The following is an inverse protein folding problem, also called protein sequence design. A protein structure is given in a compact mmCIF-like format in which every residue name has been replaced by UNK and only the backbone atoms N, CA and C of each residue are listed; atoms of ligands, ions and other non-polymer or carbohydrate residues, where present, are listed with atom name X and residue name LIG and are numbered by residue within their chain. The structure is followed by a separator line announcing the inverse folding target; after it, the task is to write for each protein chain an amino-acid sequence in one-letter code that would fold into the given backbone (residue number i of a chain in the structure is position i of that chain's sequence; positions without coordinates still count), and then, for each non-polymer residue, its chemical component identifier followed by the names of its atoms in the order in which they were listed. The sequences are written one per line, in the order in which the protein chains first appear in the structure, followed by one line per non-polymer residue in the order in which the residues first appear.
data_IF_810675447631
#
_entry.id   IF_810675447631
#
_cell.length_a   1.000
_cell.length_b   1.000
_cell.length_c   1.000
_cell.angle_alpha   90.00
_cell.angle_beta   90.00
_cell.angle_gamma   90.00
#
_symmetry.space_group_name_H-M   'P 1'
#
loop_
_entity.id
_entity.type
_entity.pdbx_description
1 polymer ?
#
# COMPACT_ATOMS: atom_id res chain seq x y z
N UNK A 1 9.63 8.02 -17.64
CA UNK A 1 9.11 7.10 -17.83
C UNK A 1 8.06 6.46 -16.61
N UNK A 2 7.26 5.83 -16.71
CA UNK A 2 6.60 5.10 -14.86
C UNK A 2 7.93 4.30 -14.14
N UNK A 3 8.02 4.75 -12.98
CA UNK A 3 8.87 4.55 -12.04
C UNK A 3 8.18 2.69 -11.93
N UNK A 4 6.74 2.49 -11.41
CA UNK A 4 6.13 1.48 -11.46
C UNK A 4 4.88 1.37 -12.38
N UNK A 5 5.04 0.24 -13.35
CA UNK A 5 4.24 0.16 -14.59
C UNK A 5 3.59 -1.41 -14.56
N UNK A 6 2.25 -1.35 -14.68
CA UNK A 6 1.44 -3.01 -14.95
C UNK A 6 0.72 -2.44 -16.02
N UNK A 7 0.97 -3.78 -17.01
CA UNK A 7 0.29 -3.49 -18.00
C UNK A 7 -0.21 -5.02 -18.55
N UNK A 8 -1.90 -4.75 -18.56
CA UNK A 8 -2.78 -6.31 -19.61
C UNK A 8 -2.41 -7.28 -18.06
N UNK A 9 -2.49 -7.09 -17.09
CA UNK A 9 -2.30 -7.95 -16.01
C UNK A 9 -3.91 -8.48 -16.00
N UNK A 10 -3.51 -10.30 -16.08
CA UNK A 10 -4.87 -11.12 -15.61
C UNK A 10 -4.41 -11.77 -14.61
N UNK A 11 -5.26 -11.96 -13.23
CA UNK A 11 -4.88 -13.09 -11.96
C UNK A 11 -5.84 -13.74 -12.03
N UNK A 12 -5.58 -14.93 -11.67
CA UNK A 12 -6.64 -15.93 -11.11
C UNK A 12 -6.66 -16.33 -9.88
N UNK A 13 -7.92 -16.90 -9.27
CA UNK A 13 -7.54 -17.69 -7.72
C UNK A 13 -8.26 -18.76 -8.79
N UNK A 14 -7.72 -19.90 -8.78
CA UNK A 14 -8.01 -21.18 -9.52
C UNK A 14 -8.21 -21.16 -11.33
N UNK A 15 -9.73 -20.96 -11.11
CA UNK A 15 -10.50 -20.42 -12.56
C UNK A 15 -10.99 -19.94 -12.46
N UNK A 16 -11.14 -18.57 -11.74
CA UNK A 16 -11.62 -17.54 -11.03
C UNK A 16 -11.14 -16.34 -11.68
N UNK A 17 -11.35 -15.83 -12.42
CA UNK A 17 -10.14 -14.85 -13.04
C UNK A 17 -11.01 -13.14 -11.95
N UNK A 18 -10.08 -13.04 -11.21
CA UNK A 18 -10.18 -11.63 -10.38
C UNK A 18 -10.18 -10.64 -11.28
N UNK A 19 -8.79 -10.54 -11.86
CA UNK A 19 -8.49 -9.27 -12.72
C UNK A 19 -8.02 -9.31 -14.10
N UNK A 20 -8.91 -8.98 -15.33
CA UNK A 20 -9.24 -9.24 -16.38
C UNK A 20 -8.65 -7.87 -17.26
N UNK A 21 -6.95 -8.04 -17.36
CA UNK A 21 -6.39 -6.33 -18.06
C UNK A 21 -6.61 -5.25 -17.35
N UNK A 22 -5.76 -5.43 -16.02
CA UNK A 22 -5.09 -4.16 -15.59
C UNK A 22 -4.32 -3.56 -16.27
N UNK A 23 -3.96 -2.22 -16.34
CA UNK A 23 -3.35 -1.60 -16.52
C UNK A 23 -3.14 -0.20 -15.66
N UNK A 24 -1.79 -0.25 -15.07
CA UNK A 24 -2.05 1.44 -14.43
C UNK A 24 -0.11 2.10 -14.09
N UNK A 25 0.06 2.97 -13.68
CA UNK A 25 1.38 3.55 -13.77
C UNK A 25 1.35 3.94 -12.65
N UNK A 26 2.60 4.57 -11.83
CA UNK A 26 2.96 4.89 -10.66
C UNK A 26 4.11 6.02 -11.49
N UNK A 27 4.35 6.90 -11.26
CA UNK A 27 5.70 7.91 -11.53
C UNK A 27 6.91 8.16 -10.10
N UNK A 28 7.57 8.18 -10.24
CA UNK A 28 8.60 8.24 -8.84
C UNK A 28 8.50 9.60 -7.92
N UNK A 29 8.24 9.21 -6.44
CA UNK A 29 7.17 9.94 -6.03
C UNK A 29 5.93 10.54 -5.58
N UNK A 30 5.71 9.03 -6.63
CA UNK A 30 4.01 10.20 -6.78
C UNK A 30 3.06 9.10 -5.92
N UNK A 31 2.06 9.68 -5.03
CA UNK A 31 0.81 8.58 -4.94
C UNK A 31 -0.26 8.79 -5.52
N UNK A 32 -0.80 7.44 -6.25
CA UNK A 32 -1.53 7.04 -6.82
C UNK A 32 -2.35 5.85 -5.74
N UNK A 33 -3.66 6.21 -6.10
CA UNK A 33 -5.13 5.66 -5.76
C UNK A 33 -5.44 4.62 -6.45
N UNK A 34 -6.02 3.35 -5.72
CA UNK A 34 -6.97 2.09 -6.87
C UNK A 34 -8.50 2.19 -5.76
N UNK A 35 -9.42 3.29 -6.07
CA UNK A 35 -10.57 3.19 -5.52
C UNK A 35 -11.29 1.90 -6.27
N UNK A 36 -12.47 1.56 -5.99
CA UNK A 36 -13.31 0.63 -6.08
C UNK A 36 -14.34 -0.22 -4.69
N UNK A 37 -15.24 -0.89 -5.60
CA UNK A 37 -16.10 -1.61 -3.98
C UNK A 37 -15.06 -2.67 -3.88
N UNK A 38 -15.92 -3.41 -2.18
CA UNK A 38 -15.27 -4.72 -2.51
C UNK A 38 -15.27 -6.27 -3.42
N UNK A 39 -14.13 -6.22 -3.76
CA UNK A 39 -14.14 -7.52 -4.49
C UNK A 39 -14.14 -7.05 -6.03
N UNK A 40 -13.70 -5.94 -6.17
CA UNK A 40 -13.55 -5.37 -7.45
C UNK A 40 -11.88 -5.71 -7.83
N UNK A 41 -10.80 -6.12 -7.26
CA UNK A 41 -9.67 -6.42 -7.39
C UNK A 41 -8.45 -5.49 -6.73
N UNK A 42 -8.96 -4.69 -6.31
CA UNK A 42 -7.77 -4.02 -5.73
C UNK A 42 -6.59 -4.61 -4.59
N UNK A 43 -7.21 -5.38 -3.74
CA UNK A 43 -5.96 -6.32 -3.14
C UNK A 43 -5.23 -7.27 -3.78
N UNK A 44 -6.29 -7.93 -4.68
CA UNK A 44 -5.05 -8.47 -5.88
C UNK A 44 -4.26 -8.24 -6.81
N UNK A 45 -4.78 -6.77 -7.59
CA UNK A 45 -3.66 -6.08 -7.88
C UNK A 45 -2.61 -5.80 -7.08
N UNK A 46 -2.30 -5.17 -5.31
CA UNK A 46 -1.56 -5.06 -4.89
C UNK A 46 -0.86 -6.19 -4.69
N UNK A 47 -1.25 -7.73 -4.59
CA UNK A 47 -0.99 -8.99 -4.28
C UNK A 47 0.32 -9.73 -5.40
N UNK A 48 -0.63 -9.31 -6.94
CA UNK A 48 0.34 -9.29 -7.98
C UNK A 48 1.24 -8.88 -8.43
N UNK A 49 1.28 -7.40 -8.03
CA UNK A 49 2.47 -6.75 -7.88
C UNK A 49 3.52 -7.30 -6.68
N UNK A 50 3.25 -7.51 -5.59
CA UNK A 50 4.20 -7.96 -4.58
C UNK A 50 4.50 -9.60 -4.78
N UNK A 51 3.98 -10.28 -6.35
CA UNK A 51 4.62 -11.81 -6.61
C UNK A 51 3.52 -12.53 -5.36
N UNK A 52 2.80 -12.25 -4.23
CA UNK A 52 1.98 -13.16 -3.45
C UNK A 52 0.86 -13.61 -4.99
N UNK A 53 0.49 -13.32 -5.35
CA UNK A 53 -0.55 -14.10 -6.62
C UNK A 53 -0.11 -13.64 -7.68
N UNK A 54 0.65 -14.17 -8.51
CA UNK A 54 1.66 -13.42 -9.59
C UNK A 54 0.31 -13.64 -10.92
N UNK A 55 0.45 -12.41 -11.62
CA UNK A 55 -0.59 -12.57 -13.04
C UNK A 55 -0.14 -13.78 -13.90
N UNK A 56 -1.31 -14.41 -14.36
CA UNK A 56 -0.65 -15.35 -15.39
C UNK A 56 -0.65 -14.78 -16.87
N UNK A 57 -0.70 -13.43 -17.18
CA UNK A 57 -0.49 -12.80 -18.30
C UNK A 57 -0.22 -11.07 -17.95
N UNK A 58 0.40 -10.52 -18.83
CA UNK A 58 0.69 -9.05 -18.73
C UNK A 58 2.37 -8.76 -17.96
N UNK A 59 2.38 -7.70 -17.95
CA UNK A 59 3.88 -7.23 -17.82
C UNK A 59 3.69 -6.35 -16.34
N UNK A 60 4.82 -6.12 -15.60
CA UNK A 60 4.69 -5.46 -14.01
C UNK A 60 6.15 -5.06 -14.27
N UNK A 61 6.66 -4.11 -14.11
CA UNK A 61 8.19 -3.82 -14.46
C UNK A 61 8.23 -2.31 -13.19
N UNK A 62 9.31 -2.45 -12.56
CA UNK A 62 9.83 -1.83 -11.41
C UNK A 62 11.20 -0.92 -12.05
N UNK A 63 10.92 0.58 -12.41
CA UNK A 63 12.17 1.45 -12.92
C UNK A 63 12.92 0.79 -14.13
N UNK A 64 12.02 0.40 -15.19
CA UNK A 64 11.98 -0.59 -15.93
C UNK A 64 12.43 -1.92 -16.22
N UNK A 65 12.74 -2.58 -14.90
CA UNK A 65 12.91 -4.13 -15.18
C UNK A 65 12.03 -5.07 -14.59
N UNK A 66 11.80 -6.01 -15.40
CA UNK A 66 10.44 -6.98 -15.56
C UNK A 66 10.60 -7.97 -14.28
N UNK A 67 9.24 -7.66 -13.27
CA UNK A 67 9.20 -8.68 -12.23
C UNK A 67 8.09 -9.37 -11.64
N UNK A 68 7.31 -9.29 -12.87
CA UNK A 68 5.68 -10.78 -12.72
C UNK A 68 5.79 -11.88 -12.08
N UNK A 69 7.34 -12.21 -12.48
CA UNK A 69 7.72 -13.93 -12.28
C UNK A 69 8.57 -14.08 -11.21
N UNK A 70 8.94 -12.67 -10.38
CA UNK A 70 9.85 -13.19 -9.37
C UNK A 70 9.09 -13.22 -8.33
N UNK A 71 9.59 -14.12 -7.12
CA UNK A 71 9.04 -14.51 -5.78
C UNK A 71 9.05 -13.33 -4.98
N UNK A 72 8.38 -13.59 -4.17
CA UNK A 72 7.49 -12.18 -3.31
C UNK A 72 8.81 -11.49 -2.66
N UNK A 73 10.31 -12.46 -2.32
CA UNK A 73 11.51 -11.50 -1.28
C UNK A 73 12.47 -11.38 -2.10
N UNK A 74 12.09 -11.86 -3.79
CA UNK A 74 13.01 -10.91 -4.55
C UNK A 74 12.47 -9.07 -4.98
N UNK A 75 11.42 -9.59 -4.92
CA UNK A 75 10.23 -8.39 -5.43
C UNK A 75 10.82 -7.24 -4.34
N UNK A 76 10.44 -7.48 -2.69
CA UNK A 76 10.97 -6.89 -1.58
C UNK A 76 12.63 -6.75 -1.83
N UNK A 77 13.07 -7.38 -1.99
CA UNK A 77 14.69 -6.70 -2.73
C UNK A 77 15.42 -5.48 -3.66
N UNK A 78 14.21 -5.69 -4.46
CA UNK A 78 14.10 -4.75 -5.28
C UNK A 78 13.36 -3.19 -4.52
N UNK A 79 12.87 -3.14 -3.66
CA UNK A 79 12.46 -2.00 -2.84
C UNK A 79 10.88 -1.72 -3.44
N UNK A 80 9.94 -2.97 -3.22
CA UNK A 80 8.78 -3.07 -3.36
C UNK A 80 8.32 -3.71 -2.08
N UNK A 81 7.83 -2.44 -1.45
CA UNK A 81 6.75 -3.36 0.11
C UNK A 81 5.29 -3.18 0.37
N UNK A 82 5.13 -4.02 1.02
CA UNK A 82 3.59 -3.97 1.10
C UNK A 82 2.86 -4.01 2.68
N UNK A 83 1.76 -2.83 2.97
CA UNK A 83 1.32 -3.27 4.48
C UNK A 83 -0.02 -3.83 3.72
N UNK A 84 -0.14 -4.91 4.28
CA UNK A 84 -1.38 -5.58 3.85
C UNK A 84 -2.36 -5.45 4.73
N UNK A 85 -3.80 -5.84 3.99
CA UNK A 85 -4.86 -5.65 5.04
C UNK A 85 -4.93 -6.43 5.92
N UNK A 86 -6.04 -5.57 7.29
CA UNK A 86 -5.99 -6.42 8.32
C UNK A 86 -4.88 -6.62 9.52
N UNK A 87 -4.15 -5.31 9.07
CA UNK A 87 -3.19 -5.02 10.04
C UNK A 87 -1.40 -6.36 9.83
N UNK A 88 -2.11 -7.79 9.74
CA UNK A 88 -0.91 -8.80 9.41
C UNK A 88 0.47 -8.76 10.85
N UNK A 89 0.36 -8.04 11.95
CA UNK A 89 1.06 -7.80 12.86
C UNK A 89 1.38 -9.09 13.57
N UNK A 90 2.75 -9.16 13.95
CA UNK A 90 2.93 -10.50 14.72
C UNK A 90 2.58 -10.64 16.46
N UNK A 91 1.51 -10.99 16.52
CA UNK A 91 0.98 -10.18 17.54
C UNK A 91 1.67 -11.06 18.85
N UNK A 92 2.10 -11.89 18.90
CA UNK A 92 3.49 -12.61 20.28
C UNK A 92 4.37 -11.63 20.49
N UNK A 93 5.16 -10.95 18.92
CA UNK A 93 6.26 -9.89 19.50
C UNK A 93 5.76 -8.91 19.78
N UNK A 94 6.85 -7.75 20.58
CA UNK A 94 6.82 -6.46 20.59
C UNK A 94 6.69 -5.98 19.21
N UNK A 95 6.45 -4.24 20.11
CA UNK A 95 6.50 -3.59 18.44
C UNK A 95 8.04 -3.06 17.84
N UNK A 96 9.31 -3.11 18.91
CA UNK A 96 9.88 -3.44 18.06
C UNK A 96 10.58 -4.49 17.47
N UNK A 97 10.67 -5.70 17.59
CA UNK A 97 10.85 -6.67 17.03
C UNK A 97 9.63 -6.82 15.58
N UNK A 98 8.68 -6.76 15.52
CA UNK A 98 7.64 -6.31 14.54
C UNK A 98 8.30 -5.40 13.41
N UNK A 99 8.64 -4.04 14.02
CA UNK A 99 9.42 -3.11 13.48
C UNK A 99 11.15 -3.89 12.14
N UNK A 100 11.68 -4.64 13.35
CA UNK A 100 13.18 -5.17 12.91
C UNK A 100 13.37 -5.79 11.86
N UNK A 101 11.87 -6.90 12.11
CA UNK A 101 11.59 -7.95 11.44
C UNK A 101 11.16 -7.64 10.17
N UNK A 102 10.76 -6.32 9.58
CA UNK A 102 10.44 -5.42 8.48
C UNK A 102 11.81 -5.31 7.54
N UNK A 103 12.80 -5.03 8.44
CA UNK A 103 14.17 -5.07 7.84
C UNK A 103 15.04 -6.09 7.43
N UNK A 104 14.11 -7.61 7.19
CA UNK A 104 14.99 -8.97 7.66
C UNK A 104 16.16 -8.98 6.54
N UNK A 105 15.63 -8.83 5.03
CA UNK A 105 16.58 -8.84 4.06
C UNK A 105 18.39 -7.56 4.13
N UNK A 106 17.66 -6.30 4.99
CA UNK A 106 18.77 -5.49 5.10
C UNK A 106 20.42 -6.04 5.99
N UNK A 107 21.79 -5.66 5.52
CA UNK A 107 22.63 -5.51 6.13
C UNK A 107 23.23 -4.49 6.81
N UNK A 108 22.38 -3.12 6.17
CA UNK A 108 23.13 -2.02 6.72
C UNK A 108 22.76 -1.70 8.23
N UNK A 109 23.34 -2.08 9.06
CA UNK A 109 22.99 -2.01 10.69
C UNK A 109 22.90 -0.23 11.26
N UNK A 110 23.67 0.59 10.34
CA UNK A 110 23.45 1.94 10.69
C UNK A 110 21.59 2.69 10.48
N UNK A 111 21.36 1.91 8.77
CA UNK A 111 20.42 2.32 7.89
C UNK A 111 18.98 2.04 8.54
N UNK A 112 19.25 0.80 9.42
CA UNK A 112 17.74 0.22 10.23
C UNK A 112 17.72 1.07 11.10
N UNK A 113 19.32 1.35 12.18
CA UNK A 113 18.38 2.28 13.17
C UNK A 113 18.22 3.64 12.60
N UNK A 114 18.41 4.41 11.79
CA UNK A 114 18.12 5.42 11.07
C UNK A 114 16.90 5.59 10.94
N UNK A 115 16.37 4.20 10.36
CA UNK A 115 14.66 3.99 9.94
C UNK A 115 13.68 3.41 10.99
N UNK A 116 14.77 2.54 11.60
CA UNK A 116 13.39 3.05 12.94
C UNK A 116 13.47 4.12 14.36
N UNK A 117 14.41 5.32 14.12
CA UNK A 117 14.41 6.31 14.57
C UNK A 117 13.30 7.16 13.76
N UNK A 118 13.28 7.32 12.32
CA UNK A 118 12.43 8.01 11.77
C UNK A 118 10.97 7.27 11.93
N UNK A 119 10.54 6.36 12.19
CA UNK A 119 9.62 5.69 12.28
C UNK A 119 9.04 5.88 13.81
N UNK A 120 9.38 6.08 15.11
CA UNK A 120 9.20 6.42 15.82
C UNK A 120 8.50 7.79 15.73
N UNK A 121 9.66 8.69 15.23
CA UNK A 121 9.07 10.28 14.78
C UNK A 121 7.54 10.67 14.22
N UNK A 122 7.88 9.56 12.82
CA UNK A 122 6.38 9.17 12.30
C UNK A 122 4.96 8.99 13.16
N UNK A 123 5.35 8.04 14.31
CA UNK A 123 4.17 7.33 15.10
C UNK A 123 5.07 7.19 16.53
N UNK A 124 4.98 8.53 17.09
CA UNK A 124 5.47 8.59 18.47
C UNK A 124 4.83 7.44 19.57
N UNK A 125 3.29 7.10 19.19
CA UNK A 125 2.89 5.91 20.60
C UNK A 125 3.56 4.43 19.86
N UNK A 126 4.23 4.47 18.66
CA UNK A 126 5.14 3.19 18.73
C UNK A 126 6.19 3.03 19.57
N UNK A 127 6.94 4.36 19.90
CA UNK A 127 8.23 4.38 20.20
C UNK A 127 7.85 4.48 22.07
N UNK A 128 6.89 5.50 22.27
CA UNK A 128 6.36 4.61 24.19
C UNK A 128 6.12 3.45 24.44
N UNK A 129 6.18 2.43 22.92
CA UNK A 129 5.18 0.95 23.18
C UNK A 129 5.99 -0.05 22.94
N UNK A 130 7.47 0.31 22.59
CA UNK A 130 8.34 -0.85 22.07
C UNK A 130 8.78 -1.53 22.31
N UNK A 131 8.36 -2.36 23.97
CA UNK A 131 8.45 -3.46 24.18
C UNK A 131 6.95 -4.38 24.26
N UNK A 132 6.13 -3.40 23.96
CA UNK A 132 4.90 -4.01 24.08
C UNK A 132 4.45 -4.83 23.00
N UNK A 133 3.77 -5.74 23.47
CA UNK A 133 3.03 -7.02 22.50
C UNK A 133 2.16 -6.14 21.72
N UNK A 134 2.32 -6.65 20.40
CA UNK A 134 1.87 -5.73 19.35
C UNK A 134 0.06 -6.37 19.11
N UNK A 135 -0.18 -7.94 19.88
CA UNK A 135 -1.66 -8.34 20.05
C UNK A 135 -2.20 -7.74 21.19
N UNK A 136 -1.58 -6.66 21.77
CA UNK A 136 -2.45 -5.76 23.21
C UNK A 136 -2.60 -4.39 22.59
N UNK A 137 -2.53 -4.03 21.70
CA UNK A 137 -2.30 -2.47 21.10
C UNK A 137 -3.61 -2.90 20.37
N UNK A 138 -4.08 -1.42 20.27
CA UNK A 138 -5.55 -0.85 19.42
C UNK A 138 -5.48 -1.04 18.03
N UNK A 139 -6.66 -1.55 17.35
CA UNK A 139 -6.28 -1.31 15.76
C UNK A 139 -5.58 -0.17 14.87
N UNK A 140 -6.13 0.72 15.83
CA UNK A 140 -5.08 1.81 14.49
C UNK A 140 -3.57 1.85 15.32
N UNK A 141 -3.01 1.29 16.19
CA UNK A 141 -1.67 1.35 16.52
C UNK A 141 -1.09 0.16 15.73
N UNK A 142 -2.23 -0.95 15.68
CA UNK A 142 -1.58 -2.16 14.78
C UNK A 142 -1.19 -1.76 13.49
N UNK A 143 -2.16 -0.75 12.77
CA UNK A 143 -2.04 -0.65 11.33
C UNK A 143 -0.86 0.58 11.29
N UNK A 144 -0.63 1.21 12.41
CA UNK A 144 0.68 2.22 12.59
C UNK A 144 2.22 1.57 12.19
N UNK A 145 2.24 0.60 13.10
CA UNK A 145 2.85 -0.80 13.52
C UNK A 145 3.40 -1.28 11.93
N UNK A 146 2.24 -1.94 11.06
CA UNK A 146 1.79 -2.65 9.73
C UNK A 146 2.92 -2.02 8.96
N UNK A 147 2.18 -0.56 8.69
CA UNK A 147 2.91 1.06 7.65
C UNK A 147 4.29 0.63 8.13
N UNK A 148 4.54 1.04 9.85
CA UNK A 148 5.91 0.98 9.68
C UNK A 148 7.20 -0.29 10.00
N UNK A 149 6.62 -1.11 9.94
CA UNK A 149 7.14 -2.66 9.30
C UNK A 149 7.45 -2.30 7.60
N UNK A 150 6.66 -2.01 7.23
CA UNK A 150 6.59 -1.93 5.68
C UNK A 150 7.73 -1.12 4.81
N UNK A 151 8.05 0.14 5.96
CA UNK A 151 8.86 1.29 5.57
C UNK A 151 10.23 0.75 6.14
N UNK A 152 10.26 -0.12 7.18
CA UNK A 152 11.80 -0.60 7.61
C UNK A 152 12.33 -1.33 6.63
N UNK A 153 12.15 -2.00 5.57
CA UNK A 153 12.32 -2.46 4.54
C UNK A 153 13.36 -1.55 3.51
N UNK A 154 12.96 -0.33 3.71
CA UNK A 154 13.67 0.99 3.00
C UNK A 154 12.79 1.01 1.43
N UNK A 155 11.91 0.51 0.90
CA UNK A 155 11.39 0.42 -0.20
C UNK A 155 11.04 1.85 -1.03
N UNK A 156 11.79 1.59 -2.21
CA UNK A 156 11.28 2.67 -3.42
C UNK A 156 9.84 2.80 -3.71
N UNK A 157 8.93 1.44 -3.54
CA UNK A 157 8.21 1.81 -3.40
C UNK A 157 6.58 0.99 -2.20
N UNK A 158 5.85 1.62 -1.55
CA UNK A 158 4.93 1.52 -0.45
C UNK A 158 3.50 1.39 -1.38
N UNK A 159 3.52 -0.14 -1.09
CA UNK A 159 2.04 -0.62 -1.27
C UNK A 159 0.88 -0.82 -0.03
N UNK A 160 -0.05 -0.19 -0.10
CA UNK A 160 -1.12 0.33 1.29
C UNK A 160 -2.35 -0.42 0.71
N UNK A 161 -2.54 -1.51 2.01
CA UNK A 161 -4.06 -2.50 1.27
C UNK A 161 -4.78 -1.37 2.37
N UNK A 162 -6.00 -0.92 1.87
CA UNK A 162 -7.11 -0.28 2.82
C UNK A 162 -6.72 0.65 4.47
N UNK A 163 -5.84 0.93 4.50
CA UNK A 163 -5.14 0.95 5.98
C UNK A 163 -6.00 1.90 6.46
N UNK A 164 -7.77 2.45 5.93
CA UNK A 164 -8.12 3.04 7.15
C UNK A 164 -9.16 1.75 7.75
N UNK A 165 -9.03 0.41 7.12
CA UNK A 165 -10.88 -0.53 7.47
C UNK A 165 -10.53 -0.67 9.06
N UNK A 166 -11.37 -0.50 9.96
CA UNK A 166 -11.36 -1.08 10.99
C UNK A 166 -11.25 0.32 12.04
N UNK A 167 -10.70 1.35 11.80
CA UNK A 167 -9.97 1.83 12.45
C UNK A 167 -11.06 3.47 13.09
N UNK A 168 -10.90 4.11 14.18
CA UNK A 168 -11.62 5.19 14.10
C UNK A 168 -11.26 6.31 13.50
N UNK A 169 -12.27 7.45 13.20
CA UNK A 169 -12.11 8.07 12.59
C UNK A 169 -11.12 8.80 12.26
N UNK A 170 -10.75 9.55 14.22
CA UNK A 170 -9.60 10.06 14.51
C UNK A 170 -8.17 9.74 13.92
N UNK A 171 -7.53 8.34 14.20
CA UNK A 171 -6.54 7.56 14.30
C UNK A 171 -6.60 7.22 12.64
N UNK A 172 -7.58 7.39 11.72
CA UNK A 172 -7.82 7.17 10.46
C UNK A 172 -7.09 8.46 10.05
N UNK A 173 -7.74 9.93 10.28
CA UNK A 173 -7.29 11.22 9.77
C UNK A 173 -5.39 10.98 9.82
N UNK A 174 -5.20 10.87 10.87
CA UNK A 174 -3.95 10.46 11.33
C UNK A 174 -2.72 9.91 10.37
N UNK A 175 -3.32 8.80 10.59
CA UNK A 175 -2.52 7.63 9.20
C UNK A 175 -2.68 8.36 7.76
N UNK A 176 -3.62 9.06 7.54
CA UNK A 176 -4.05 9.52 5.97
C UNK A 176 -2.77 11.22 5.95
N UNK A 177 -2.71 11.81 6.92
CA UNK A 177 -1.58 12.48 7.74
C UNK A 177 -0.04 11.96 7.40
N UNK A 178 0.38 10.88 7.79
CA UNK A 178 1.70 10.20 7.96
C UNK A 178 1.49 9.97 6.43
N UNK A 179 0.41 9.35 5.47
CA UNK A 179 1.06 9.23 4.16
C UNK A 179 0.95 9.96 3.34
N UNK A 180 0.23 10.80 3.63
CA UNK A 180 0.50 12.13 3.12
C UNK A 180 2.44 13.20 3.35
N UNK A 181 2.82 12.69 4.54
CA UNK A 181 4.04 13.23 4.86
C UNK A 181 5.07 11.95 4.49
N UNK A 182 4.84 11.17 4.13
CA UNK A 182 5.78 9.94 3.94
C UNK A 182 6.31 10.40 2.26
N UNK A 183 4.78 10.12 1.79
CA UNK A 183 4.59 10.74 0.22
C UNK A 183 5.62 12.52 -0.08
N UNK A 184 4.95 13.11 0.46
CA UNK A 184 6.01 14.63 0.45
C UNK A 184 7.57 14.57 0.89
N UNK A 185 7.91 13.40 1.33
CA UNK A 185 9.23 13.22 1.81
C UNK A 185 10.34 12.74 0.14
N UNK A 186 9.08 11.91 -0.51
CA UNK A 186 9.42 10.92 -2.00
C UNK A 186 9.27 10.20 -1.74
N UNK A 187 8.29 9.46 -1.18
CA UNK A 187 8.24 7.90 -1.17
C UNK A 187 7.22 7.76 -2.22
N UNK A 188 7.23 6.85 -2.98
CA UNK A 188 6.22 6.42 -4.16
C UNK A 188 5.34 5.21 -3.78
N UNK A 189 3.95 5.89 -3.69
CA UNK A 189 2.95 5.29 -2.92
C UNK A 189 2.01 4.71 -3.83
N UNK A 190 1.29 3.25 -4.21
CA UNK A 190 0.55 2.86 -4.37
C UNK A 190 -0.87 2.70 -3.19
N UNK A 191 -1.72 3.42 -3.47
CA UNK A 191 -2.59 2.72 -2.10
C UNK A 191 -3.87 2.25 -2.52
N UNK A 192 -4.60 1.67 -1.76
CA UNK A 192 -5.93 0.91 -2.53
C UNK A 192 -7.10 1.16 -1.52
N UNK A 193 -7.71 1.65 -1.52
CA UNK A 193 -8.74 1.77 -0.63
C UNK A 193 -10.13 2.04 -1.20
N UNK A 194 -11.35 2.05 0.10
CA UNK A 194 -13.22 1.44 -0.78
C UNK A 194 -13.74 2.87 -0.21
N UNK A 195 -13.10 3.48 1.04
CA UNK A 195 -13.09 4.87 1.15
C UNK A 195 -12.14 5.92 0.04
N UNK A 196 -13.19 6.33 -0.87
CA UNK A 196 -12.63 7.68 -1.99
C UNK A 196 -11.83 8.56 -1.26
N UNK A 197 -13.06 9.07 -0.18
CA UNK A 197 -12.62 10.92 0.07
C UNK A 197 -10.83 11.07 0.46
N UNK A 198 -10.69 9.84 1.61
CA UNK A 198 -9.59 9.95 2.39
C UNK A 198 -8.45 9.64 0.99
N UNK A 199 -8.40 8.60 0.28
CA UNK A 199 -8.12 8.03 -0.85
C UNK A 199 -7.66 9.48 -1.63
N UNK A 200 -8.03 9.94 -2.37
CA UNK A 200 -8.36 11.25 -3.19
C UNK A 200 -7.81 12.30 -2.25
N UNK A 201 -7.57 12.80 -1.63
CA UNK A 201 -7.41 13.95 -0.26
C UNK A 201 -5.47 13.62 -0.66
N UNK A 202 -5.29 12.57 -0.25
CA UNK A 202 -3.68 12.36 -0.21
C UNK A 202 -3.17 11.79 -1.64
N UNK A 203 -3.85 11.60 -2.97
CA UNK A 203 -2.98 11.18 -4.00
C UNK A 203 -3.32 12.26 -5.42
N UNK A 204 -2.40 12.13 -5.87
CA UNK A 204 -2.15 13.10 -7.28
C UNK A 204 -3.14 12.47 -8.73
N UNK A 205 -3.28 11.49 -8.68
CA UNK A 205 -4.11 10.45 -9.52
C UNK A 205 -4.66 9.30 -9.00
N UNK A 206 -5.63 8.34 -9.23
CA UNK A 206 -6.74 7.68 -9.36
C UNK A 206 -7.36 6.81 -10.30
N UNK A 207 -7.24 5.36 -10.15
CA UNK A 207 -7.96 4.55 -10.76
C UNK A 207 -9.18 4.16 -10.38
N UNK A 208 -10.65 4.01 -11.32
CA UNK A 208 -11.44 3.57 -10.28
C UNK A 208 -11.54 1.91 -10.85
N UNK A 209 -11.14 0.62 -10.03
CA UNK A 209 -12.00 -0.32 -10.50
C UNK A 209 -13.21 -1.00 -10.03
N UNK A 210 -13.69 -1.93 -10.77
CA UNK A 210 -14.69 -2.79 -11.43
C UNK A 210 -14.73 -4.09 -12.03
N UNK A 211 -15.15 -4.75 -11.01
CA UNK A 211 -15.11 -6.12 -11.77
C UNK A 211 -14.00 -6.83 -12.18
N UNK A 212 -12.79 -6.02 -11.39
CA UNK A 212 -11.41 -6.58 -11.77
C UNK A 212 -10.90 -6.21 -13.26
N UNK A 213 -11.70 -5.00 -13.94
CA UNK A 213 -11.08 -3.87 -14.60
C UNK A 213 -10.70 -2.22 -14.32
N UNK A 214 -10.00 -1.90 -14.82
CA UNK A 214 -9.97 -0.36 -14.59
C UNK A 214 -10.99 0.20 -15.79
N UNK A 215 -12.05 1.14 -14.98
CA UNK A 215 -13.06 2.03 -15.87
C UNK A 215 -12.98 3.13 -16.21
N UNK A 216 -12.24 4.31 -15.21
CA UNK A 216 -12.26 5.35 -15.61
C UNK A 216 -10.72 5.69 -14.70
N UNK A 217 -9.59 6.43 -15.01
CA UNK A 217 -8.39 7.26 -14.70
C UNK A 217 -8.47 8.88 -14.77
N UNK A 218 -8.09 8.81 -13.84
CA UNK A 218 -7.84 10.76 -13.78
C UNK A 218 -7.33 11.85 -12.74
N UNK A 219 -7.19 12.60 -12.20
CA UNK A 219 -6.29 13.27 -11.13
C UNK A 219 -7.38 13.16 -10.42
N UNK A 220 -6.86 13.00 -9.26
CA UNK A 220 -8.00 13.30 -8.26
C UNK A 220 -9.14 14.20 -7.77
N UNK A 221 -8.59 15.55 -8.06
CA UNK A 221 -9.41 16.39 -8.22
C UNK A 221 -10.47 16.21 -9.24
N UNK A 222 -9.94 15.82 -10.43
CA UNK A 222 -11.07 15.68 -11.58
C UNK A 222 -12.30 14.73 -11.11
N UNK A 223 -11.92 13.70 -10.69
CA UNK A 223 -12.49 12.65 -10.57
C UNK A 223 -13.27 12.67 -9.17
N UNK A 224 -13.16 13.35 -8.10
CA UNK A 224 -13.74 13.61 -6.83
C UNK A 224 -15.05 14.68 -7.38
N UNK A 225 -14.78 15.01 -8.23
CA UNK A 225 -16.05 16.29 -9.11
C UNK A 225 -16.86 15.48 -10.15
N UNK A 226 -16.56 14.23 -10.18
CA UNK A 226 -17.54 13.04 -11.43
C UNK A 226 -18.58 12.49 -10.64
N UNK A 227 -19.33 12.80 -11.26
CA UNK A 227 -21.41 12.74 -10.91
C UNK A 227 -20.94 10.61 -10.56
N UNK A 228 -20.67 10.29 -11.24
CA UNK A 228 -20.47 8.76 -11.38
C UNK A 228 -19.96 8.37 -9.76
N UNK A 229 -18.32 8.81 -9.73
CA UNK A 229 -18.26 8.58 -8.88
C UNK A 229 -18.44 9.08 -7.32
N UNK A 230 -18.95 10.39 -7.44
CA UNK A 230 -19.75 11.04 -6.38
C UNK A 230 -20.70 10.04 -6.06
N UNK A 231 -21.63 9.50 -6.72
CA UNK A 231 -22.81 8.43 -6.46
C UNK A 231 -22.04 7.28 -5.70
N UNK A 232 -21.40 6.67 -6.43
CA UNK A 232 -20.70 5.24 -6.27
C UNK A 232 -19.63 5.10 -4.72
N UNK A 233 -18.99 6.14 -5.00
CA UNK A 233 -17.70 5.81 -3.75
C UNK A 233 -17.59 7.31 -2.56
N UNK A 234 -18.60 8.47 -3.07
CA UNK A 234 -18.52 9.57 -1.70
C UNK A 234 -19.53 9.71 -1.54
N UNK A 235 -20.50 8.97 -1.31
CA UNK A 235 -22.03 9.46 -0.62
C UNK A 235 -22.95 10.39 -0.68
N UNK A 236 -22.60 10.95 -1.64
CA UNK A 236 -23.49 12.44 -2.31
C UNK A 236 -24.49 12.17 -2.91
#
# INVERSE_FOLDING_TARGET
MSFLKVDDIKTYYGNIQALKGISLTVEEGECVTLIGSNGAGKSTTLRSISGLTPARTGSIQLAGEEISHLPPQEIVGMGISQSPEGRKCFQRMTVRENLELGAYLRRDSQGIDKDLKRIFELFPRLDERQAQKAGTMSGGEQQMLAIGRALMADPKVLLLDEPSMGISPVLTERIYETIAEINQQGMTILLVEQNANFALDVSKRAYVLETGKVVMSDNSDTLRTNPDVQKAYLGT
#
